data_IF_330860620076
#
_entry.id   IF_330860620076
#
_cell.length_a   1.000
_cell.length_b   1.000
_cell.length_c   1.000
_cell.angle_alpha   90.00
_cell.angle_beta   90.00
_cell.angle_gamma   90.00
#
_symmetry.space_group_name_H-M   'P 1'
#
loop_
_entity.id
_entity.type
_entity.pdbx_description
1 polymer ?
#
# COMPACT_ATOMS: atom_id res chain seq x y z
N UNK A 1 -43.74 10.17 13.24
CA UNK A 1 -42.58 9.30 14.29
C UNK A 1 -41.89 8.34 13.04
N UNK A 2 -42.83 7.45 13.76
CA UNK A 2 -42.24 6.17 13.19
C UNK A 2 -41.99 6.14 11.74
N UNK A 3 -42.82 6.38 10.93
CA UNK A 3 -42.49 6.79 9.45
C UNK A 3 -41.23 7.16 8.93
N UNK A 4 -41.19 8.39 9.55
CA UNK A 4 -39.93 9.10 8.97
C UNK A 4 -38.80 8.54 9.48
N UNK A 5 -38.61 7.75 10.93
CA UNK A 5 -37.76 6.50 11.30
C UNK A 5 -37.61 5.65 10.72
N UNK A 6 -38.29 4.83 9.89
CA UNK A 6 -38.68 3.71 8.42
C UNK A 6 -37.75 4.29 7.85
N UNK A 7 -38.59 5.39 7.06
CA UNK A 7 -37.62 6.38 6.00
C UNK A 7 -35.59 6.46 6.36
N UNK A 8 -35.30 7.51 7.44
CA UNK A 8 -34.08 7.23 7.19
C UNK A 8 -33.41 5.87 7.47
N UNK A 9 -33.81 5.07 8.42
CA UNK A 9 -33.30 3.65 8.65
C UNK A 9 -33.46 3.38 6.95
N UNK A 10 -34.17 3.36 5.99
CA UNK A 10 -33.81 3.11 4.43
C UNK A 10 -32.79 3.61 4.00
N UNK A 11 -32.62 4.67 3.95
CA UNK A 11 -31.88 5.51 3.31
C UNK A 11 -30.11 5.15 4.00
N UNK A 12 -29.90 4.92 4.82
CA UNK A 12 -29.29 4.61 5.94
C UNK A 12 -28.34 3.00 5.28
N UNK A 13 -29.48 2.36 5.35
CA UNK A 13 -28.94 0.93 4.71
C UNK A 13 -29.01 0.86 2.87
N UNK A 14 -29.41 2.34 1.98
CA UNK A 14 -29.40 2.74 0.85
C UNK A 14 -27.49 2.84 0.92
N UNK A 15 -26.98 4.19 1.45
CA UNK A 15 -25.70 4.35 1.43
C UNK A 15 -24.57 3.12 1.67
N UNK A 16 -25.33 1.94 2.49
CA UNK A 16 -24.25 1.31 3.05
C UNK A 16 -23.96 0.44 1.69
N UNK A 17 -25.21 0.20 0.69
CA UNK A 17 -25.12 -0.39 -0.36
C UNK A 17 -24.46 0.02 -0.86
N UNK A 18 -24.39 1.37 -1.48
CA UNK A 18 -23.61 2.06 -2.71
C UNK A 18 -22.57 2.11 -1.88
N UNK A 19 -22.10 2.47 -0.86
CA UNK A 19 -20.59 2.39 -0.44
C UNK A 19 -19.83 0.93 -0.66
N UNK A 20 -20.65 -0.18 -0.40
CA UNK A 20 -19.85 -1.60 -0.56
C UNK A 20 -20.21 -1.81 -1.96
N UNK A 21 -21.06 -1.47 -2.57
CA UNK A 21 -21.29 -1.29 -4.02
C UNK A 21 -19.85 -0.68 -4.85
N UNK A 22 -19.37 0.55 -4.32
CA UNK A 22 -18.41 1.40 -4.69
C UNK A 22 -17.01 0.38 -4.50
N UNK A 23 -16.73 -0.36 -5.90
CA UNK A 23 -15.12 -1.23 -6.09
C UNK A 23 -14.03 -0.06 -5.77
N UNK A 24 -14.12 0.70 -4.29
CA UNK A 24 -13.08 1.54 -4.16
C UNK A 24 -12.10 0.64 -3.26
N UNK A 25 -12.64 -0.09 -2.44
CA UNK A 25 -12.75 -1.01 -1.50
C UNK A 25 -11.47 -2.66 -1.98
N UNK A 26 -12.71 -2.89 -3.06
CA UNK A 26 -11.73 -4.17 -3.51
C UNK A 26 -10.51 -4.04 -4.32
N UNK A 27 -10.72 -2.90 -5.17
CA UNK A 27 -9.35 -2.22 -6.00
C UNK A 27 -8.38 -1.97 -5.61
N UNK A 28 -8.37 -1.46 -4.18
CA UNK A 28 -7.11 -1.50 -3.32
C UNK A 28 -6.85 -2.36 -2.45
N UNK A 29 -7.97 -3.97 -2.20
CA UNK A 29 -7.53 -5.15 -1.43
C UNK A 29 -6.63 -6.01 -2.49
N UNK A 30 -7.22 -5.92 -4.22
CA UNK A 30 -6.50 -6.50 -4.92
C UNK A 30 -5.18 -5.96 -5.41
N UNK A 31 -4.89 -4.82 -4.77
CA UNK A 31 -3.85 -3.64 -5.52
C UNK A 31 -2.74 -4.08 -4.09
N UNK A 32 -3.26 -4.58 -3.08
CA UNK A 32 -2.31 -4.54 -2.06
C UNK A 32 -1.87 -6.17 -2.25
N UNK A 33 -3.18 -7.20 -2.31
CA UNK A 33 -2.55 -8.40 -2.66
C UNK A 33 -1.78 -8.52 -3.76
N UNK A 34 -2.01 -8.25 -4.87
CA UNK A 34 -0.81 -8.72 -6.31
C UNK A 34 0.03 -7.39 -6.01
N UNK A 35 0.53 -6.47 -5.04
CA UNK A 35 1.76 -5.79 -4.94
C UNK A 35 1.74 -4.44 -5.95
N UNK A 36 0.40 -4.04 -6.51
CA UNK A 36 0.14 -3.04 -7.66
C UNK A 36 -0.06 -1.81 -6.76
N UNK A 37 -0.27 -2.02 -5.61
CA UNK A 37 -0.72 -0.61 -4.10
C UNK A 37 0.63 -0.14 -4.56
N UNK A 38 1.77 -0.21 -4.13
CA UNK A 38 2.62 0.19 -4.11
C UNK A 38 3.08 0.66 -5.78
N UNK A 39 2.43 0.99 -6.50
CA UNK A 39 2.26 1.80 -7.98
C UNK A 39 2.78 1.05 -8.92
N UNK A 40 2.01 0.81 -9.99
CA UNK A 40 3.16 0.66 -11.44
C UNK A 40 3.94 2.21 -11.17
N UNK A 41 3.82 3.22 -10.87
CA UNK A 41 4.59 4.09 -10.72
C UNK A 41 5.97 4.13 -10.07
N UNK A 42 6.28 2.98 -9.35
CA UNK A 42 7.43 2.42 -8.55
C UNK A 42 8.31 1.60 -9.29
N UNK A 43 7.57 0.60 -10.92
CA UNK A 43 7.98 -0.31 -11.37
C UNK A 43 8.43 0.08 -12.61
N UNK A 44 7.07 1.29 -13.39
CA UNK A 44 7.69 2.22 -14.28
C UNK A 44 8.62 3.43 -14.37
N UNK A 45 9.07 4.00 -13.26
CA UNK A 45 10.12 4.64 -13.09
C UNK A 45 11.50 4.08 -13.09
N UNK A 46 12.27 4.49 -13.78
CA UNK A 46 13.58 3.97 -13.69
C UNK A 46 14.27 4.60 -12.60
N UNK A 47 13.82 4.77 -11.34
CA UNK A 47 14.77 5.38 -11.02
C UNK A 47 15.69 4.21 -10.44
N UNK A 48 17.38 4.37 -10.32
CA UNK A 48 17.59 3.78 -9.77
C UNK A 48 17.39 3.94 -8.54
N UNK A 49 17.44 2.52 -7.56
CA UNK A 49 17.33 2.20 -6.32
C UNK A 49 18.80 2.34 -6.02
N UNK A 50 19.53 3.24 -5.25
CA UNK A 50 21.05 2.47 -4.85
C UNK A 50 21.22 1.74 -4.10
N UNK A 51 21.81 0.41 -4.50
CA UNK A 51 21.87 -1.12 -3.78
C UNK A 51 23.31 -0.92 -3.45
N UNK A 52 23.41 -1.48 -1.80
CA UNK A 52 24.84 -1.79 -0.63
C UNK A 52 24.26 -2.01 0.10
N UNK A 53 25.52 -1.87 1.31
CA UNK A 53 25.02 -2.62 2.73
C UNK A 53 24.23 -1.48 3.08
N UNK A 54 22.82 -2.17 4.05
CA UNK A 54 22.04 -1.26 4.99
C UNK A 54 22.70 -1.34 5.68
N UNK A 55 23.37 -2.50 6.91
CA UNK A 55 23.66 -2.50 7.93
C UNK A 55 24.55 -1.73 8.21
N UNK A 56 23.96 -0.48 9.10
CA UNK A 56 25.27 -0.17 9.75
C UNK A 56 26.48 -0.68 10.76
N UNK A 57 26.42 -1.65 11.27
CA UNK A 57 27.34 -2.72 11.90
C UNK A 57 28.10 -3.18 10.87
N UNK A 58 27.90 -3.07 9.56
CA UNK A 58 28.69 -4.43 8.75
C UNK A 58 29.83 -3.17 8.44
N UNK A 59 31.23 -3.47 8.01
CA UNK A 59 32.41 -2.84 8.19
C UNK A 59 32.20 -1.81 6.63
N UNK A 60 31.12 -2.48 5.38
CA UNK A 60 30.81 -1.92 4.78
C UNK A 60 29.52 -1.05 4.27
N UNK A 61 29.15 -0.47 5.43
CA UNK A 61 27.77 0.35 5.42
C UNK A 61 28.01 0.90 4.34
N UNK A 62 26.70 1.59 3.35
CA UNK A 62 26.88 2.16 2.43
C UNK A 62 25.32 3.46 3.42
N UNK A 63 25.49 4.13 3.54
CA UNK A 63 24.43 5.41 3.71
C UNK A 63 23.45 5.61 2.80
N UNK A 64 23.96 5.65 1.48
CA UNK A 64 23.26 6.25 -0.14
C UNK A 64 22.56 4.88 -0.23
N UNK A 65 23.06 3.48 0.36
CA UNK A 65 22.14 2.54 -0.31
C UNK A 65 20.63 2.32 0.56
N UNK A 66 19.59 2.38 -0.43
CA UNK A 66 18.05 2.36 -0.11
C UNK A 66 17.43 0.58 -0.15
N UNK A 67 18.12 -0.51 -0.83
CA UNK A 67 18.20 -1.65 -0.78
C UNK A 67 19.47 -2.23 -0.28
N UNK A 68 19.49 -3.48 0.70
CA UNK A 68 20.37 -4.06 0.52
C UNK A 68 20.87 -4.75 -0.52
N UNK A 69 22.28 -5.13 -0.89
CA UNK A 69 22.72 -5.99 -2.18
C UNK A 69 23.12 -7.14 -1.63
N UNK A 70 23.40 -7.19 -0.01
CA UNK A 70 23.62 -8.85 0.78
C UNK A 70 25.29 -9.00 0.42
N UNK A 71 25.53 -7.62 0.18
CA UNK A 71 27.19 -7.46 0.36
C UNK A 71 27.84 -7.02 1.39
N UNK A 72 27.16 -7.20 2.19
CA UNK A 72 27.73 -7.01 3.76
C UNK A 72 28.89 -8.11 4.20
N UNK A 73 29.93 -7.05 4.92
CA UNK A 73 31.06 -7.32 5.37
C UNK A 73 31.34 -7.72 7.25
N UNK A 74 31.53 -8.61 7.52
CA UNK A 74 31.30 -8.87 9.11
C UNK A 74 32.18 -9.30 9.75
N UNK A 75 33.32 -8.95 10.43
CA UNK A 75 34.38 -9.83 11.34
C UNK A 75 33.96 -10.75 12.27
#
# INVERSE_FOLDING_TARGET
>A
MLVQEQENVKRVQLSDKYLKEAALGDANEDAIKNGSFYGKAAQQVPVPVPEGCTDPNAENFDPTARSDDGSCVYS
#
